data_IF_485122702226
#
_entry.id   IF_485122702226
#
_cell.length_a   1.000
_cell.length_b   1.000
_cell.length_c   1.000
_cell.angle_alpha   90.00
_cell.angle_beta   90.00
_cell.angle_gamma   90.00
#
_symmetry.space_group_name_H-M   'P 1'
#
loop_
_entity.id
_entity.type
_entity.pdbx_description
1 polymer ?
#
# COMPACT_ATOMS: atom_id res chain seq x y z
N UNK A 1 4.57 9.43 -40.54
CA UNK A 1 4.55 8.23 -40.27
C UNK A 1 5.10 7.78 -39.47
N UNK A 2 5.99 8.58 -38.72
CA UNK A 2 6.48 8.28 -37.62
C UNK A 2 5.95 8.59 -36.28
N UNK A 3 5.43 9.72 -36.16
CA UNK A 3 4.21 10.55 -35.45
C UNK A 3 3.01 9.83 -34.77
N UNK A 4 2.91 8.75 -36.09
CA UNK A 4 1.31 8.46 -35.54
C UNK A 4 1.91 7.46 -34.44
N UNK A 5 2.90 6.43 -34.21
CA UNK A 5 3.49 5.93 -33.23
C UNK A 5 3.62 6.23 -32.11
N UNK A 6 4.22 7.84 -32.11
CA UNK A 6 4.55 8.47 -30.43
C UNK A 6 3.13 8.71 -30.16
N UNK A 7 2.42 9.46 -30.85
CA UNK A 7 1.01 9.67 -30.23
C UNK A 7 -0.27 8.45 -29.70
N UNK A 8 -0.02 7.62 -30.40
CA UNK A 8 -0.58 6.04 -30.19
C UNK A 8 -0.28 5.72 -28.75
N UNK A 9 0.86 6.26 -27.94
CA UNK A 9 1.26 6.07 -26.63
C UNK A 9 1.07 6.93 -25.74
N UNK A 10 0.71 8.33 -26.40
CA UNK A 10 0.52 9.04 -25.40
C UNK A 10 -1.20 9.07 -25.12
N UNK A 11 -2.01 8.66 -26.21
CA UNK A 11 -3.50 8.93 -25.93
C UNK A 11 -4.23 7.30 -25.94
N UNK A 12 -4.62 6.93 -24.16
CA UNK A 12 -4.76 6.51 -23.58
C UNK A 12 -6.66 7.02 -24.09
N UNK A 13 -7.28 5.82 -24.67
CA UNK A 13 -8.80 6.57 -24.41
C UNK A 13 -9.23 6.14 -23.50
N UNK A 14 -10.60 6.74 -22.88
CA UNK A 14 -10.79 6.02 -21.50
C UNK A 14 -11.56 4.80 -21.77
N UNK A 15 -12.07 3.97 -22.72
CA UNK A 15 -11.87 2.69 -22.70
C UNK A 15 -10.71 1.76 -23.11
N UNK A 16 -9.87 2.18 -23.57
CA UNK A 16 -8.61 1.00 -23.01
C UNK A 16 -8.36 1.60 -21.86
N UNK A 17 -8.48 2.00 -20.55
CA UNK A 17 -8.17 2.17 -19.39
C UNK A 17 -9.12 1.17 -18.66
N UNK A 18 -10.60 1.27 -19.05
CA UNK A 18 -11.56 0.51 -18.74
C UNK A 18 -11.16 -1.06 -18.75
N UNK A 19 -10.88 -1.21 -20.41
CA UNK A 19 -10.34 -2.77 -20.80
C UNK A 19 -9.15 -2.72 -20.07
N UNK A 20 -7.90 -2.32 -19.89
CA UNK A 20 -7.11 -2.42 -18.59
C UNK A 20 -7.97 -3.09 -17.18
N UNK A 21 -8.11 -2.39 -16.64
CA UNK A 21 -8.64 -2.53 -15.39
C UNK A 21 -9.72 -3.69 -15.52
N UNK A 22 -10.48 -3.92 -16.38
CA UNK A 22 -10.91 -5.13 -16.47
C UNK A 22 -10.24 -6.97 -16.56
N UNK A 23 -9.29 -6.76 -17.10
CA UNK A 23 -8.10 -7.50 -17.60
C UNK A 23 -7.54 -7.71 -16.03
N UNK A 24 -7.24 -6.79 -15.33
CA UNK A 24 -6.58 -7.02 -13.79
C UNK A 24 -7.76 -7.97 -13.39
N UNK A 25 -7.19 -8.96 -12.56
CA UNK A 25 -7.85 -9.61 -11.25
C UNK A 25 -8.30 -8.65 -10.31
N UNK A 26 -9.78 -9.14 -9.73
CA UNK A 26 -10.23 -8.51 -8.86
C UNK A 26 -10.38 -8.93 -7.53
N UNK A 27 -10.10 -10.06 -7.56
CA UNK A 27 -10.23 -11.31 -6.33
C UNK A 27 -9.06 -11.92 -6.37
N UNK A 28 -8.80 -12.52 -4.89
CA UNK A 28 -7.37 -13.67 -4.82
C UNK A 28 -7.99 -14.79 -5.32
N UNK A 29 -9.32 -15.27 -6.10
CA UNK A 29 -9.54 -16.37 -6.99
C UNK A 29 -8.75 -16.02 -8.33
N UNK A 30 -9.38 -15.06 -8.74
CA UNK A 30 -9.08 -14.18 -10.23
C UNK A 30 -7.17 -14.66 -10.55
N UNK A 31 -6.62 -13.65 -9.19
CA UNK A 31 -5.10 -13.89 -9.68
C UNK A 31 -4.45 -15.08 -9.93
N UNK A 32 -3.94 -14.99 -10.87
CA UNK A 32 -2.90 -15.92 -11.35
C UNK A 32 -1.39 -15.99 -11.08
N UNK A 33 -1.07 -16.31 -10.23
CA UNK A 33 0.58 -16.43 -9.74
C UNK A 33 0.51 -17.15 -8.77
N UNK A 34 1.78 -17.00 -7.79
CA UNK A 34 2.45 -17.61 -6.68
C UNK A 34 1.20 -18.51 -5.70
N UNK A 35 0.77 -19.57 -5.97
CA UNK A 35 -0.14 -20.32 -5.36
C UNK A 35 -0.08 -20.02 -4.14
N UNK A 36 1.36 -20.49 -3.36
CA UNK A 36 1.58 -20.33 -2.25
C UNK A 36 1.23 -18.82 -1.27
N UNK A 37 1.84 -17.63 -1.92
CA UNK A 37 1.37 -16.22 -1.53
C UNK A 37 0.04 -16.54 -1.64
N UNK A 38 -0.53 -16.49 -2.28
CA UNK A 38 -2.09 -16.16 -2.51
C UNK A 38 -2.94 -17.78 -1.51
N UNK A 39 -2.33 -18.75 -0.98
CA UNK A 39 -2.85 -19.28 -0.14
C UNK A 39 -3.18 -18.69 1.65
N UNK A 40 -1.98 -18.13 1.19
CA UNK A 40 -1.48 -17.48 2.80
C UNK A 40 -2.36 -16.62 3.00
N UNK A 41 -2.57 -15.59 1.76
CA UNK A 41 -2.98 -14.92 1.81
C UNK A 41 -4.49 -14.63 2.31
N UNK A 42 -5.05 -15.87 1.62
CA UNK A 42 -6.74 -16.14 1.96
C UNK A 42 -6.85 -17.04 3.38
N UNK A 43 -5.74 -17.16 3.93
CA UNK A 43 -5.83 -17.30 5.15
C UNK A 43 -6.21 -16.12 6.16
N UNK A 44 -5.03 -15.36 5.89
CA UNK A 44 -4.85 -13.49 6.74
C UNK A 44 -6.66 -13.20 6.58
N UNK A 45 -6.73 -12.85 5.36
CA UNK A 45 -7.94 -12.03 4.82
C UNK A 45 -9.25 -13.08 5.37
N UNK A 46 -9.25 -14.36 5.58
CA UNK A 46 -10.44 -14.75 5.89
C UNK A 46 -10.61 -14.38 7.63
N UNK A 47 -9.62 -15.13 8.30
CA UNK A 47 -9.34 -14.47 9.82
C UNK A 47 -9.82 -13.30 10.09
N UNK A 48 -8.89 -12.28 9.56
CA UNK A 48 -9.52 -10.59 9.45
C UNK A 48 -10.69 -10.76 9.52
N UNK A 49 -11.27 -11.06 8.50
CA UNK A 49 -12.62 -10.95 7.97
C UNK A 49 -13.67 -11.10 9.31
N UNK A 50 -13.29 -12.59 10.02
CA UNK A 50 -14.18 -13.42 10.84
C UNK A 50 -14.20 -12.43 12.57
N UNK A 51 -12.71 -12.06 12.64
CA UNK A 51 -12.68 -10.66 13.61
C UNK A 51 -13.13 -9.46 13.21
N UNK A 52 -13.19 -8.89 12.29
CA UNK A 52 -14.14 -7.72 11.90
C UNK A 52 -12.63 -6.82 12.27
N UNK A 53 -11.75 -7.11 12.17
CA UNK A 53 -10.36 -6.55 12.27
C UNK A 53 -9.79 -6.06 10.61
N UNK A 54 -9.02 -5.42 11.13
CA UNK A 54 -7.91 -4.88 9.96
C UNK A 54 -7.14 -5.67 9.37
N UNK A 55 -6.49 -6.20 8.16
CA UNK A 55 -6.08 -7.15 7.85
C UNK A 55 -4.42 -6.61 8.60
N UNK A 56 -3.21 -7.79 8.83
CA UNK A 56 -2.13 -7.60 9.04
C UNK A 56 -1.22 -6.82 8.55
N UNK A 57 -0.35 -6.16 8.66
CA UNK A 57 0.26 -5.34 7.99
C UNK A 57 1.14 -6.56 6.50
N UNK A 58 1.59 -6.12 5.62
CA UNK A 58 2.56 -6.84 4.88
C UNK A 58 3.00 -6.31 4.00
N UNK A 59 4.70 -7.51 3.70
CA UNK A 59 5.47 -6.75 3.00
C UNK A 59 5.49 -7.66 1.76
N UNK A 60 6.28 -6.92 0.62
CA UNK A 60 6.02 -8.24 -0.21
C UNK A 60 7.35 -7.96 -0.99
N UNK A 61 8.22 -9.09 -1.01
CA UNK A 61 9.52 -9.05 -1.57
C UNK A 61 9.14 -9.93 -3.10
N UNK A 62 9.73 -8.98 -4.11
CA UNK A 62 9.97 -9.84 -5.64
C UNK A 62 10.59 -8.65 -6.21
N UNK A 63 11.30 -8.97 -7.74
CA UNK A 63 12.09 -8.13 -8.72
C UNK A 63 10.24 -7.41 -9.50
N UNK A 64 10.53 -5.97 -9.94
CA UNK A 64 9.47 -5.47 -10.93
C UNK A 64 8.51 -6.32 -11.65
N UNK A 65 7.44 -6.19 -11.92
CA UNK A 65 7.05 -6.85 -12.65
C UNK A 65 5.70 -7.91 -12.30
N UNK A 66 6.35 -8.61 -10.88
CA UNK A 66 5.63 -9.95 -10.87
C UNK A 66 4.13 -9.58 -10.24
N UNK A 67 4.02 -8.26 -9.85
CA UNK A 67 1.96 -7.68 -9.95
C UNK A 67 1.80 -7.54 -7.97
N UNK A 68 3.16 -7.00 -7.40
CA UNK A 68 2.84 -6.83 -6.41
C UNK A 68 1.50 -5.43 -5.61
N UNK A 69 1.66 -4.42 -6.68
CA UNK A 69 0.66 -3.66 -7.08
C UNK A 69 -0.93 -4.09 -7.37
N UNK A 70 -0.73 -5.10 -7.95
CA UNK A 70 -2.20 -5.59 -8.31
C UNK A 70 -2.82 -6.60 -7.34
N UNK A 71 -1.36 -7.64 -6.80
CA UNK A 71 -2.08 -7.98 -5.12
C UNK A 71 -2.13 -7.38 -4.37
N UNK A 72 -1.70 -5.85 -3.86
CA UNK A 72 -2.51 -5.20 -3.19
C UNK A 72 -3.95 -4.52 -3.35
N UNK A 73 -3.91 -4.20 -4.22
CA UNK A 73 -5.63 -3.81 -5.29
C UNK A 73 -6.58 -4.87 -4.73
N UNK A 74 -6.35 -6.38 -4.94
CA UNK A 74 -6.34 -7.31 -4.78
C UNK A 74 -7.09 -7.63 -3.33
N UNK A 75 -6.05 -7.40 -2.65
CA UNK A 75 -6.28 -7.56 -1.18
C UNK A 75 -7.53 -6.85 -0.75
N UNK A 76 -7.02 -5.38 -0.77
CA UNK A 76 -7.98 -4.35 -0.67
C UNK A 76 -9.24 -4.38 -0.97
N UNK A 77 -9.62 -4.99 -2.08
CA UNK A 77 -11.18 -5.57 -2.42
C UNK A 77 -11.59 -6.95 -2.14
N UNK A 78 -10.96 -8.04 -1.67
CA UNK A 78 -11.31 -8.70 -0.71
C UNK A 78 -11.83 -8.44 0.36
N UNK A 79 -11.19 -7.33 1.47
CA UNK A 79 -11.55 -6.48 2.34
C UNK A 79 -12.26 -5.89 2.38
N UNK A 80 -12.90 -5.59 1.23
CA UNK A 80 -14.04 -4.40 0.73
C UNK A 80 -13.57 -2.96 1.50
N UNK A 81 -12.53 -2.50 1.35
CA UNK A 81 -11.59 -1.71 1.56
C UNK A 81 -10.87 -0.82 0.17
N UNK A 82 -10.99 0.52 0.61
CA UNK A 82 -10.71 1.73 -0.21
C UNK A 82 -8.93 1.22 0.09
N UNK A 83 -8.11 1.01 -1.06
CA UNK A 83 -6.33 1.39 -1.10
C UNK A 83 -5.98 2.57 -1.55
N UNK A 84 -4.91 3.38 -1.16
CA UNK A 84 -4.18 4.55 -1.63
C UNK A 84 -2.72 3.54 -2.14
N UNK A 85 -2.23 4.00 -3.18
CA UNK A 85 -0.67 3.67 -3.38
C UNK A 85 0.01 4.50 -3.89
N UNK A 86 0.99 4.60 -3.27
CA UNK A 86 2.35 5.86 -3.40
C UNK A 86 3.76 4.53 -3.32
N UNK A 87 4.83 5.13 -2.91
CA UNK A 87 5.66 4.52 -3.32
C UNK A 87 6.71 5.78 -2.25
N UNK A 88 8.10 4.63 -1.70
CA UNK A 88 8.76 5.31 -1.10
C UNK A 88 9.56 6.86 -1.63
N UNK A 89 9.90 7.12 -3.05
CA UNK A 89 10.43 7.97 -3.24
C UNK A 89 9.62 9.59 -3.58
N UNK A 90 8.72 8.97 -3.37
CA UNK A 90 7.47 9.96 -3.65
C UNK A 90 7.13 10.76 -1.83
N UNK A 91 7.28 10.14 -0.96
CA UNK A 91 7.22 10.51 0.65
C UNK A 91 8.48 10.92 0.57
N UNK A 92 8.94 12.22 0.65
CA UNK A 92 10.22 12.38 1.14
C UNK A 92 10.23 13.30 2.49
N UNK A 93 9.36 13.89 3.02
CA UNK A 93 9.58 14.16 4.35
C UNK A 93 8.14 13.77 4.95
N UNK A 94 8.55 13.73 6.68
CA UNK A 94 6.79 13.01 7.42
C UNK A 94 5.71 13.77 7.38
N UNK A 95 5.48 15.69 6.82
CA UNK A 95 4.30 15.82 6.33
C UNK A 95 3.58 14.84 5.47
N UNK A 96 4.65 14.50 4.26
CA UNK A 96 3.85 13.82 3.00
C UNK A 96 2.71 12.11 3.45
N UNK A 97 3.70 12.03 4.65
CA UNK A 97 3.15 10.52 5.20
C UNK A 97 2.29 11.25 5.85
N UNK A 98 1.84 11.76 6.50
CA UNK A 98 0.58 12.19 7.70
C UNK A 98 -0.47 12.73 6.84
N UNK A 99 -0.01 13.24 5.51
CA UNK A 99 -1.11 13.96 4.54
C UNK A 99 -2.12 12.33 4.36
N UNK A 100 -1.05 11.39 3.35
CA UNK A 100 -1.53 10.35 2.73
C UNK A 100 -2.14 9.89 4.20
N UNK A 101 -1.67 9.29 5.73
CA UNK A 101 -2.57 8.92 6.89
C UNK A 101 -3.65 9.53 7.05
N UNK A 102 -3.65 10.90 6.72
CA UNK A 102 -5.20 11.44 7.27
C UNK A 102 -6.10 11.23 6.75
N UNK A 103 -6.09 10.65 5.07
CA UNK A 103 -7.28 10.47 3.87
C UNK A 103 -7.52 8.84 4.36
N UNK A 104 -6.97 7.70 5.47
CA UNK A 104 -7.34 6.53 5.53
C UNK A 104 -8.64 6.62 6.25
N UNK A 105 -9.57 5.71 5.65
CA UNK A 105 -10.75 5.50 6.23
C UNK A 105 -10.38 4.09 7.38
N UNK A 106 -10.82 4.18 8.40
CA UNK A 106 -11.01 2.48 8.76
C UNK A 106 -10.84 1.08 8.09
N UNK A 107 -9.88 0.95 8.28
CA UNK A 107 -9.32 -0.80 7.45
C UNK A 107 -8.54 -0.61 5.98
N UNK A 108 -8.91 0.51 5.78
CA UNK A 108 -7.81 1.00 4.13
C UNK A 108 -6.60 0.57 4.33
N UNK A 109 -6.32 0.00 2.87
CA UNK A 109 -4.98 -0.25 2.27
C UNK A 109 -4.16 1.21 2.35
N UNK A 110 -3.03 0.99 2.85
CA UNK A 110 -1.67 2.08 2.62
C UNK A 110 -0.34 1.17 1.93
N UNK A 111 -0.43 1.31 0.81
CA UNK A 111 0.48 0.76 -0.32
C UNK A 111 1.39 1.41 -0.80
N UNK A 112 2.36 0.68 -0.36
CA UNK A 112 3.61 1.56 -0.56
C UNK A 112 4.71 0.90 -1.49
N UNK A 113 5.06 1.04 -3.07
CA UNK A 113 6.38 0.61 -3.74
C UNK A 113 7.16 1.18 -3.43
N UNK A 114 8.48 -0.16 -3.75
CA UNK A 114 10.20 0.82 -2.95
C UNK A 114 9.80 0.80 -1.53
N UNK A 115 9.57 0.48 -0.17
CA UNK A 115 9.26 1.09 0.90
C UNK A 115 10.82 1.17 1.14
N UNK A 116 11.79 0.30 0.67
CA UNK A 116 13.35 0.38 1.41
C UNK A 116 13.88 1.66 1.08
N UNK A 117 13.31 2.54 0.03
CA UNK A 117 13.50 4.00 -0.55
C UNK A 117 12.93 4.95 0.51
N UNK A 118 12.31 4.53 1.47
CA UNK A 118 11.61 5.82 2.61
C UNK A 118 13.01 6.34 3.46
N UNK A 119 12.77 7.87 3.23
CA UNK A 119 13.70 8.45 3.96
C UNK A 119 13.65 7.92 5.86
N UNK A 120 14.68 7.65 6.55
CA UNK A 120 14.57 7.04 7.89
C UNK A 120 13.81 7.64 8.91
N UNK A 121 13.47 8.62 8.34
CA UNK A 121 12.59 9.70 9.76
C UNK A 121 11.24 9.36 9.39
N UNK A 122 10.87 9.16 8.09
CA UNK A 122 9.56 8.76 7.31
C UNK A 122 9.54 7.72 8.23
N UNK A 123 10.29 6.43 7.79
CA UNK A 123 10.14 5.05 7.97
C UNK A 123 10.29 4.70 10.25
N UNK A 124 10.42 5.60 10.55
CA UNK A 124 10.46 5.66 11.84
C UNK A 124 8.95 5.90 12.27
N UNK A 125 8.57 7.32 12.14
CA UNK A 125 7.02 7.40 12.05
C UNK A 125 6.26 6.34 11.45
N UNK A 126 6.37 5.71 10.15
CA UNK A 126 5.57 4.92 9.29
C UNK A 126 5.37 3.60 10.63
N UNK A 127 6.53 3.33 11.33
CA UNK A 127 6.34 2.11 11.98
C UNK A 127 5.58 2.42 13.34
N UNK A 128 5.35 4.02 13.57
CA UNK A 128 4.65 4.29 15.06
C UNK A 128 3.20 4.36 14.59
N UNK A 129 3.00 4.50 13.33
CA UNK A 129 2.03 4.58 13.16
C UNK A 129 1.14 3.48 12.68
N UNK A 130 2.02 2.30 12.15
CA UNK A 130 1.77 0.61 12.43
C UNK A 130 1.31 0.36 13.63
N UNK A 131 2.40 0.14 14.55
CA UNK A 131 2.08 -0.51 15.45
C UNK A 131 1.28 0.07 16.99
N UNK A 132 0.67 1.38 16.81
CA UNK A 132 0.06 2.51 17.74
C UNK A 132 -1.32 3.23 17.53
N UNK A 133 -1.46 3.33 16.54
CA UNK A 133 -2.19 4.03 15.26
C UNK A 133 -2.40 5.05 15.63
N UNK A 134 -0.91 6.25 15.91
CA UNK A 134 -0.85 7.37 15.75
C UNK A 134 0.44 7.88 15.19
N UNK A 135 0.50 9.38 15.13
CA UNK A 135 1.88 10.00 14.97
C UNK A 135 2.13 11.25 15.51
N UNK A 136 3.08 11.51 15.92
CA UNK A 136 3.94 12.85 16.89
C UNK A 136 3.88 13.49 15.97
N UNK A 137 3.61 14.43 15.77
CA UNK A 137 3.63 15.82 15.14
C UNK A 137 4.16 17.05 15.36
N UNK A 138 5.43 17.66 15.36
CA UNK A 138 5.95 18.27 15.57
C UNK A 138 5.33 19.91 15.21
N UNK A 139 4.64 20.64 15.97
CA UNK A 139 4.10 22.14 15.76
C UNK A 139 5.11 23.24 16.47
N UNK A 140 5.33 24.16 15.49
CA UNK A 140 5.95 24.94 16.15
C UNK A 140 7.27 25.20 15.91
N UNK A 141 8.17 26.30 16.09
CA UNK A 141 9.34 26.24 15.70
C UNK A 141 10.26 26.87 17.20
N UNK A 142 11.79 26.52 17.46
CA UNK A 142 12.29 26.77 18.57
C UNK A 142 11.67 26.42 20.01
N UNK A 143 11.77 27.34 20.61
CA UNK A 143 11.51 26.92 21.76
C UNK A 143 9.89 26.77 22.02
N UNK A 144 9.19 27.48 21.17
CA UNK A 144 7.64 26.92 21.28
C UNK A 144 7.30 25.81 20.32
N UNK A 145 7.90 24.81 19.80
CA UNK A 145 7.81 24.06 19.52
C UNK A 145 7.73 22.39 20.20
N UNK A 146 6.48 22.15 20.22
CA UNK A 146 5.69 20.76 20.82
C UNK A 146 4.96 19.84 20.05
N UNK A 147 5.30 18.66 20.73
CA UNK A 147 4.54 17.82 19.81
C UNK A 147 2.96 17.89 19.96
N UNK A 148 2.47 17.16 18.86
CA UNK A 148 0.98 16.70 19.19
C UNK A 148 0.45 15.67 18.23
N UNK A 149 0.01 14.90 19.66
CA UNK A 149 -0.67 13.95 19.11
C UNK A 149 -1.58 13.45 18.56
N UNK A 150 -1.45 12.66 16.95
CA UNK A 150 -2.30 12.36 16.44
C UNK A 150 -2.58 11.16 15.91
N UNK A 151 -4.26 11.08 16.50
CA UNK A 151 -4.59 9.69 16.34
C UNK A 151 -5.22 9.20 14.77
N UNK A 152 -4.84 8.07 14.29
CA UNK A 152 -5.26 7.32 13.33
C UNK A 152 -6.08 5.68 13.30
N UNK A 153 -7.35 5.92 12.35
CA UNK A 153 -7.92 4.95 12.17
C UNK A 153 -7.02 3.56 11.96
N UNK A 154 -7.19 2.48 12.90
CA UNK A 154 -6.47 1.31 12.25
C UNK A 154 -6.77 1.53 10.82
N UNK A 155 -5.47 0.85 9.95
CA UNK A 155 -5.26 0.72 8.13
C UNK A 155 -4.02 -0.70 7.94
N UNK A 156 -4.21 -1.29 7.48
CA UNK A 156 -3.38 -2.24 6.87
C UNK A 156 -2.37 -1.57 5.81
N UNK A 157 -0.91 -1.45 6.20
CA UNK A 157 0.26 -1.32 5.68
C UNK A 157 0.74 -2.42 4.41
N UNK A 158 0.49 -1.95 2.92
CA UNK A 158 1.26 -3.13 2.10
C UNK A 158 2.58 -2.50 1.31
N UNK A 159 3.44 -3.00 1.87
CA UNK A 159 4.84 -2.31 1.50
C UNK A 159 5.40 -3.54 0.38
N UNK A 160 6.39 -2.70 -0.38
CA UNK A 160 6.74 -3.83 -1.57
C UNK A 160 8.23 -3.75 -1.41
N UNK A 161 9.22 -4.36 -2.06
CA UNK A 161 10.55 -4.42 -2.20
C UNK A 161 10.89 -5.26 -3.31
N UNK A 162 12.17 -4.55 -4.35
CA UNK A 162 12.36 -5.12 -4.99
C UNK A 162 13.67 -6.20 -4.11
N UNK A 163 13.44 -7.38 -4.22
CA UNK A 163 14.55 -8.88 -3.95
C UNK A 163 13.78 -9.79 -4.51
N UNK A 164 14.90 -10.67 -5.16
CA UNK A 164 14.92 -12.34 -5.69
C UNK A 164 13.76 -12.77 -5.13
N UNK A 165 13.40 -13.27 -5.56
CA UNK A 165 11.66 -14.29 -5.70
C UNK A 165 10.89 -13.30 -5.03
N UNK A 166 9.29 -14.01 -4.82
CA UNK A 166 8.41 -13.13 -4.15
C UNK A 166 8.14 -14.13 -2.60
N UNK A 167 8.39 -12.79 -1.88
CA UNK A 167 8.17 -13.82 -0.38
C UNK A 167 6.62 -12.98 0.72
N UNK A 168 6.10 -13.44 1.46
CA UNK A 168 5.14 -12.78 1.87
C UNK A 168 5.02 -12.87 3.54
N UNK A 169 5.61 -11.73 3.85
CA UNK A 169 6.05 -11.54 5.62
C UNK A 169 4.97 -10.46 6.04
N UNK A 170 4.19 -11.01 7.06
CA UNK A 170 3.05 -10.77 7.99
C UNK A 170 3.57 -10.00 9.55
N UNK A 171 3.25 -9.09 9.90
CA UNK A 171 3.76 -8.76 11.47
C UNK A 171 2.86 -9.03 11.75
N UNK A 172 3.36 -9.79 13.44
CA UNK A 172 2.16 -10.54 13.85
C UNK A 172 1.85 -9.41 14.42
N UNK A 173 0.74 -9.19 15.09
CA UNK A 173 -0.18 -8.62 15.60
C UNK A 173 0.09 -8.60 17.36
#
# INVERSE_FOLDING_TARGET
>A
MEDERITSAEVQSPDEENEELSLRPQTLHQYIGQDQIKHELEVYIAAAKNREEALDHVLLYGPPGLGKTTLAMVIANEMNVQIRTTSGPAIEKPGDLVALLNELQPGDVLFIDEIHRLPKVVEEMLYSAMEDFFVDIVVGQGPTAHPIHFPLPPFTLIGATTRAGCLLYTSPS
#
